data_IF_692425625223
#
_entry.id   IF_692425625223
#
_cell.length_a   1.000
_cell.length_b   1.000
_cell.length_c   1.000
_cell.angle_alpha   90.00
_cell.angle_beta   90.00
_cell.angle_gamma   90.00
#
_symmetry.space_group_name_H-M   'P 1'
#
loop_
_entity.id
_entity.type
_entity.pdbx_description
1 polymer ?
#
# COMPACT_ATOMS: atom_id res chain seq x y z
N UNK A 1 8.28 -0.27 -32.80
CA UNK A 1 7.42 -1.09 -31.66
C UNK A 1 7.63 0.30 -31.33
N UNK A 2 7.06 0.89 -29.94
CA UNK A 2 6.88 1.82 -28.80
C UNK A 2 7.88 1.04 -28.43
N UNK A 3 8.97 1.88 -27.92
CA UNK A 3 10.20 1.77 -27.25
C UNK A 3 9.94 2.43 -25.79
N UNK A 4 8.27 2.59 -25.12
CA UNK A 4 8.00 3.39 -23.98
C UNK A 4 7.67 2.10 -23.44
N UNK A 5 7.97 1.75 -22.33
CA UNK A 5 7.57 0.46 -21.12
C UNK A 5 6.71 1.41 -20.16
N UNK A 6 5.65 1.00 -19.23
CA UNK A 6 5.20 1.32 -18.47
C UNK A 6 6.32 1.37 -17.16
N UNK A 7 6.88 0.32 -16.70
CA UNK A 7 7.83 -0.25 -15.71
C UNK A 7 9.03 -0.80 -16.11
N UNK A 8 9.97 -0.60 -15.47
CA UNK A 8 10.79 -1.90 -15.42
C UNK A 8 11.41 -2.07 -14.19
N UNK A 9 11.96 -3.41 -13.93
CA UNK A 9 13.06 -3.66 -12.81
C UNK A 9 13.69 -4.60 -13.02
N UNK A 10 15.54 -4.50 -12.46
CA UNK A 10 16.22 -5.91 -12.14
C UNK A 10 16.03 -6.16 -11.10
N UNK A 11 15.52 -7.32 -10.62
CA UNK A 11 14.94 -8.57 -9.42
C UNK A 11 16.05 -9.28 -8.88
N UNK A 12 16.26 -9.62 -7.58
CA UNK A 12 16.76 -10.78 -7.27
C UNK A 12 16.02 -11.31 -6.35
N UNK A 13 15.32 -13.07 -5.80
CA UNK A 13 14.25 -13.32 -5.28
C UNK A 13 14.61 -14.59 -4.78
N UNK A 14 13.56 -15.38 -4.52
CA UNK A 14 13.61 -16.93 -3.70
C UNK A 14 12.66 -16.95 -4.65
N UNK A 15 13.39 -18.93 -4.71
CA UNK A 15 12.13 -19.85 -5.41
C UNK A 15 12.10 -20.89 -4.28
N UNK A 16 11.05 -21.72 -4.29
CA UNK A 16 10.68 -22.97 -3.46
C UNK A 16 11.97 -24.06 -4.42
N UNK A 17 11.58 -25.37 -4.22
CA UNK A 17 12.20 -26.73 -4.71
C UNK A 17 11.98 -26.71 -5.99
N UNK A 18 10.66 -26.65 -6.43
CA UNK A 18 9.69 -26.20 -7.76
C UNK A 18 10.30 -25.46 -8.68
N UNK A 19 10.98 -24.41 -8.08
CA UNK A 19 11.36 -23.42 -9.25
C UNK A 19 10.36 -21.51 -9.43
N UNK A 20 9.39 -22.21 -8.17
CA UNK A 20 8.21 -21.14 -8.11
C UNK A 20 8.86 -19.84 -7.28
N UNK A 21 8.35 -18.93 -7.79
CA UNK A 21 8.58 -17.59 -6.98
C UNK A 21 8.19 -17.73 -5.85
N UNK A 22 8.52 -16.95 -4.83
CA UNK A 22 8.02 -16.91 -3.86
C UNK A 22 7.95 -15.30 -3.41
N UNK A 23 8.96 -14.58 -3.86
CA UNK A 23 9.21 -13.35 -3.53
C UNK A 23 10.05 -12.99 -4.48
N UNK A 24 10.23 -11.33 -5.08
CA UNK A 24 11.24 -10.51 -5.71
C UNK A 24 11.63 -9.28 -4.96
N UNK A 25 12.83 -8.98 -4.79
CA UNK A 25 13.08 -7.75 -4.37
C UNK A 25 13.90 -7.30 -5.44
N UNK A 26 13.90 -5.90 -5.43
CA UNK A 26 13.90 -4.78 -7.07
C UNK A 26 14.52 -3.76 -6.20
N UNK A 27 15.09 -3.33 -5.72
CA UNK A 27 16.36 -2.37 -5.87
C UNK A 27 16.04 -1.08 -5.98
N UNK A 28 16.10 -0.79 -7.15
CA UNK A 28 15.74 0.18 -8.04
C UNK A 28 14.72 0.17 -9.35
N UNK A 29 13.76 -0.24 -8.76
CA UNK A 29 12.48 -0.36 -9.87
C UNK A 29 11.87 1.47 -10.27
N UNK A 30 11.76 1.22 -11.89
CA UNK A 30 11.81 2.58 -12.88
C UNK A 30 10.65 2.39 -13.31
N UNK A 31 9.57 3.44 -12.86
CA UNK A 31 8.46 4.09 -13.66
C UNK A 31 8.92 4.68 -15.04
N UNK A 32 8.43 4.22 -15.88
CA UNK A 32 9.19 5.14 -17.17
C UNK A 32 10.26 4.85 -17.73
N UNK A 33 10.60 4.22 -17.54
CA UNK A 33 12.32 3.80 -18.21
C UNK A 33 12.40 4.52 -19.63
N UNK A 34 13.68 5.08 -19.50
CA UNK A 34 14.02 5.90 -20.87
C UNK A 34 13.94 4.96 -22.28
N UNK A 35 13.60 4.84 -23.04
CA UNK A 35 13.84 4.33 -24.75
C UNK A 35 15.02 3.61 -25.00
N UNK A 36 16.36 4.26 -24.12
CA UNK A 36 17.37 4.26 -24.76
C UNK A 36 18.00 2.97 -24.19
N UNK A 37 17.21 2.99 -22.63
CA UNK A 37 17.95 1.93 -21.64
C UNK A 37 17.30 0.32 -22.32
N UNK A 38 15.69 0.37 -22.73
CA UNK A 38 14.95 -0.63 -22.97
C UNK A 38 15.57 -0.85 -24.03
N UNK A 39 16.11 0.03 -25.25
CA UNK A 39 16.77 -0.71 -26.63
C UNK A 39 18.05 -1.61 -26.32
N UNK A 40 18.62 -1.05 -25.65
CA UNK A 40 19.88 -1.87 -25.11
C UNK A 40 19.73 -3.04 -24.39
N UNK A 41 18.79 -3.20 -23.46
CA UNK A 41 18.47 -4.74 -23.06
C UNK A 41 17.76 -5.25 -23.82
N UNK A 42 16.69 -4.99 -24.47
CA UNK A 42 15.50 -5.70 -24.94
C UNK A 42 16.25 -7.20 -25.87
N UNK A 43 16.96 -6.60 -26.64
CA UNK A 43 17.65 -7.84 -27.79
C UNK A 43 18.35 -8.93 -26.72
N UNK A 44 18.96 -8.68 -25.52
CA UNK A 44 19.75 -9.41 -24.68
C UNK A 44 18.65 -10.26 -24.04
N UNK A 45 17.78 -9.64 -23.73
CA UNK A 45 16.70 -10.60 -23.17
C UNK A 45 15.48 -11.19 -23.86
N UNK A 46 15.80 -11.18 -25.31
CA UNK A 46 14.92 -11.40 -26.13
C UNK A 46 13.54 -11.27 -25.96
N UNK A 47 13.24 -10.06 -25.60
CA UNK A 47 11.74 -9.38 -24.98
C UNK A 47 11.26 -8.63 -26.54
N UNK A 48 10.17 -9.51 -26.41
CA UNK A 48 9.10 -9.20 -27.77
C UNK A 48 8.32 -8.28 -27.51
N UNK A 49 7.82 -8.12 -26.28
CA UNK A 49 6.50 -6.87 -26.15
C UNK A 49 5.93 -7.37 -24.79
N UNK A 50 4.86 -6.84 -24.84
CA UNK A 50 4.09 -6.92 -23.84
C UNK A 50 4.55 -7.60 -22.37
N UNK A 51 3.78 -7.37 -21.35
CA UNK A 51 4.15 -7.86 -19.81
C UNK A 51 5.00 -8.80 -19.61
N UNK A 52 6.43 -8.88 -19.00
CA UNK A 52 6.85 -10.14 -19.08
C UNK A 52 8.02 -10.01 -17.99
N UNK A 53 7.70 -11.20 -17.32
CA UNK A 53 8.98 -11.58 -15.70
C UNK A 53 10.11 -12.41 -16.61
N UNK A 54 11.40 -12.09 -17.00
CA UNK A 54 12.17 -12.68 -17.69
C UNK A 54 13.40 -13.22 -16.80
N UNK A 55 13.65 -14.62 -16.38
CA UNK A 55 14.32 -15.36 -15.49
C UNK A 55 16.20 -15.20 -16.15
N UNK A 56 16.88 -14.32 -15.68
CA UNK A 56 18.16 -14.19 -15.96
C UNK A 56 19.22 -15.19 -15.42
N UNK A 57 20.39 -15.38 -15.83
CA UNK A 57 21.71 -16.45 -15.09
C UNK A 57 22.51 -14.78 -15.14
N UNK A 58 23.75 -15.18 -13.89
CA UNK A 58 24.79 -14.07 -13.69
C UNK A 58 25.38 -13.63 -14.91
N UNK A 59 26.06 -14.07 -15.82
CA UNK A 59 26.48 -14.07 -16.92
C UNK A 59 25.27 -12.61 -18.10
N UNK A 60 24.28 -13.20 -17.99
CA UNK A 60 23.11 -12.17 -18.91
C UNK A 60 23.14 -10.88 -17.61
N UNK A 61 23.14 -10.93 -16.57
CA UNK A 61 23.11 -9.80 -15.30
C UNK A 61 24.71 -9.00 -15.48
N UNK A 62 25.94 -9.24 -16.09
CA UNK A 62 26.77 -8.60 -16.26
C UNK A 62 26.72 -8.39 -17.44
N UNK A 63 26.69 -8.89 -18.85
CA UNK A 63 26.02 -8.52 -20.21
C UNK A 63 24.93 -7.57 -20.42
N UNK A 64 24.06 -7.25 -19.22
CA UNK A 64 22.98 -5.97 -19.26
C UNK A 64 23.48 -5.17 -18.42
N UNK A 65 24.50 -5.31 -17.52
CA UNK A 65 25.71 -4.06 -16.81
C UNK A 65 26.07 -3.70 -17.74
N UNK A 66 26.74 -4.15 -18.62
CA UNK A 66 27.87 -3.58 -20.25
C UNK A 66 26.60 -3.14 -20.66
N UNK A 67 25.68 -3.11 -20.86
CA UNK A 67 24.68 -2.63 -22.04
C UNK A 67 24.53 -1.28 -22.29
N UNK A 68 24.49 -1.04 -20.56
CA UNK A 68 23.37 0.32 -19.88
C UNK A 68 24.56 1.16 -19.49
N UNK A 69 26.00 0.58 -18.83
CA UNK A 69 26.43 1.05 -18.73
C UNK A 69 27.27 2.80 -18.72
N UNK A 70 26.90 3.20 -19.88
CA UNK A 70 27.17 4.84 -20.58
C UNK A 70 25.30 5.30 -19.91
N UNK A 71 24.41 4.56 -19.98
CA UNK A 71 23.39 5.31 -20.15
C UNK A 71 22.36 5.56 -18.68
N UNK A 72 22.64 4.91 -17.42
CA UNK A 72 22.52 4.59 -16.04
C UNK A 72 23.15 4.04 -15.54
N UNK A 73 24.09 5.10 -14.68
CA UNK A 73 25.43 4.16 -13.71
C UNK A 73 24.63 3.70 -12.78
N UNK A 74 23.24 4.13 -11.98
CA UNK A 74 22.63 3.09 -10.92
C UNK A 74 22.03 1.91 -11.10
N UNK A 75 21.70 2.06 -12.18
CA UNK A 75 21.38 0.55 -12.86
C UNK A 75 22.52 -0.28 -13.24
N UNK A 76 23.31 0.23 -13.48
CA UNK A 76 24.58 -0.57 -13.96
C UNK A 76 25.19 -0.92 -13.02
N UNK A 77 25.73 0.13 -12.02
CA UNK A 77 26.15 -0.53 -10.59
C UNK A 77 25.05 -1.53 -10.21
N UNK A 78 24.08 -1.11 -9.73
CA UNK A 78 22.85 -2.63 -9.36
C UNK A 78 22.91 -3.76 -10.28
N UNK A 79 22.78 -3.93 -11.50
CA UNK A 79 23.41 -5.28 -11.91
C UNK A 79 24.57 -6.01 -11.79
N UNK A 80 25.93 -5.01 -11.78
CA UNK A 80 26.83 -5.23 -11.29
C UNK A 80 27.10 -6.05 -10.73
N UNK A 81 26.24 -5.55 -9.26
CA UNK A 81 25.81 -6.61 -8.03
C UNK A 81 25.47 -7.98 -8.08
N UNK A 82 24.39 -7.91 -8.76
CA UNK A 82 23.02 -8.79 -8.86
C UNK A 82 23.53 -10.11 -10.10
N UNK A 83 25.15 -9.57 -11.01
CA UNK A 83 25.96 -10.47 -11.03
C UNK A 83 26.72 -11.63 -10.40
N UNK A 84 26.93 -11.08 -8.84
CA UNK A 84 27.29 -12.03 -7.93
C UNK A 84 26.68 -12.68 -7.23
N UNK A 85 25.13 -12.54 -7.94
CA UNK A 85 24.14 -13.13 -6.75
C UNK A 85 24.51 -15.17 -6.70
N UNK A 86 23.65 -15.57 -5.60
CA UNK A 86 23.61 -16.77 -5.93
C UNK A 86 21.91 -16.91 -5.66
N UNK A 87 21.05 -16.17 -5.65
CA UNK A 87 20.09 -16.65 -5.52
C UNK A 87 19.56 -15.99 -6.88
N UNK A 88 18.04 -16.86 -7.18
CA UNK A 88 17.68 -16.25 -8.69
C UNK A 88 17.42 -14.79 -9.00
N UNK A 89 17.84 -14.30 -10.45
CA UNK A 89 17.57 -12.98 -10.99
C UNK A 89 16.71 -12.99 -11.74
N UNK A 90 15.62 -11.87 -11.97
CA UNK A 90 14.52 -11.42 -12.89
C UNK A 90 14.40 -10.11 -13.59
N UNK A 91 14.21 -10.04 -14.61
CA UNK A 91 14.00 -9.04 -14.90
C UNK A 91 12.75 -8.64 -15.71
N UNK A 92 11.49 -7.97 -15.12
CA UNK A 92 10.59 -7.66 -15.40
C UNK A 92 10.01 -6.64 -16.12
N UNK A 93 9.53 -6.36 -17.07
CA UNK A 93 9.57 -5.47 -17.83
C UNK A 93 7.88 -5.31 -18.33
N UNK A 94 7.23 -4.48 -18.06
CA UNK A 94 5.45 -4.19 -17.94
C UNK A 94 5.62 -2.81 -19.02
N UNK A 95 5.10 -3.36 -20.42
CA UNK A 95 4.97 -2.82 -21.27
C UNK A 95 3.14 -1.60 -21.18
N UNK A 96 2.50 -2.42 -20.72
CA UNK A 96 1.93 -1.09 -19.85
C UNK A 96 0.68 -1.67 -18.36
N UNK A 97 0.37 -0.93 -17.52
CA UNK A 97 -0.38 -1.04 -16.26
C UNK A 97 -1.37 -2.12 -16.72
N UNK A 98 -1.69 -2.99 -17.32
CA UNK A 98 -2.51 -4.08 -16.74
C UNK A 98 -2.90 -5.29 -15.96
N UNK A 99 -3.90 -5.96 -15.93
CA UNK A 99 -4.05 -7.09 -14.86
C UNK A 99 -2.32 -7.53 -14.83
N UNK A 100 -2.36 -8.38 -13.52
CA UNK A 100 -1.25 -8.87 -12.94
C UNK A 100 -1.23 -10.48 -13.64
N UNK A 101 -0.09 -10.82 -14.64
CA UNK A 101 0.00 -11.87 -14.84
C UNK A 101 1.30 -12.95 -14.32
N UNK A 102 1.86 -12.91 -13.57
CA UNK A 102 2.94 -13.19 -12.59
C UNK A 102 3.56 -12.68 -11.40
N UNK A 103 4.16 -13.37 -10.52
CA UNK A 103 4.32 -13.49 -8.95
C UNK A 103 5.84 -12.03 -9.02
N UNK A 104 6.46 -12.00 -9.98
CA UNK A 104 7.72 -11.08 -9.92
C UNK A 104 6.83 -9.65 -10.63
N UNK A 105 6.02 -9.51 -11.54
CA UNK A 105 5.08 -8.49 -11.73
C UNK A 105 4.32 -7.97 -10.52
N UNK A 106 3.81 -8.85 -9.84
CA UNK A 106 2.47 -8.32 -8.49
C UNK A 106 3.84 -7.98 -7.49
N UNK A 107 4.87 -8.28 -7.29
CA UNK A 107 6.11 -7.83 -6.59
C UNK A 107 6.38 -5.96 -7.25
N UNK A 108 6.36 -6.39 -8.74
CA UNK A 108 7.27 -5.18 -8.83
C UNK A 108 6.12 -4.00 -8.74
N UNK A 109 4.77 -3.71 -8.78
CA UNK A 109 3.63 -3.20 -8.39
C UNK A 109 3.56 -2.65 -7.34
N UNK A 110 3.65 -3.63 -6.06
CA UNK A 110 4.06 -3.19 -4.51
C UNK A 110 5.15 -2.53 -4.71
N UNK A 111 6.10 -3.05 -5.41
CA UNK A 111 7.39 -1.82 -5.12
C UNK A 111 7.18 -0.39 -5.18
N UNK A 112 6.52 -0.14 -6.85
CA UNK A 112 6.69 0.86 -7.19
C UNK A 112 5.73 2.07 -6.52
N UNK A 113 4.14 1.10 -5.31
CA UNK A 113 3.62 2.08 -4.69
C UNK A 113 4.68 2.65 -3.36
N UNK A 114 5.22 1.84 -2.93
CA UNK A 114 6.07 1.33 -1.65
C UNK A 114 7.54 2.82 -1.40
N UNK A 115 7.86 2.19 -3.02
CA UNK A 115 8.53 3.47 -3.49
C UNK A 115 8.18 5.17 -3.43
N UNK A 116 7.42 5.09 -3.27
CA UNK A 116 6.35 6.16 -3.64
C UNK A 116 6.46 6.23 -5.48
N UNK A 117 6.85 5.63 -6.31
CA UNK A 117 6.77 6.19 -7.49
C UNK A 117 5.55 6.35 -8.03
N UNK A 118 4.25 5.84 -7.50
CA UNK A 118 2.99 5.53 -8.09
C UNK A 118 1.86 5.79 -6.16
N UNK A 119 0.89 6.37 -6.50
CA UNK A 119 0.05 6.23 -5.41
C UNK A 119 -1.31 5.82 -5.34
N UNK A 120 -1.40 4.66 -4.41
CA UNK A 120 -2.64 4.48 -4.55
C UNK A 120 -3.59 4.44 -5.28
N UNK A 121 -4.67 3.57 -5.65
CA UNK A 121 -5.76 3.37 -6.94
C UNK A 121 -4.49 3.72 -8.52
N UNK A 122 -3.52 4.50 -8.68
CA UNK A 122 -2.79 4.58 -9.48
C UNK A 122 -2.23 3.20 -10.31
N UNK A 123 -2.23 2.37 -10.34
CA UNK A 123 -1.86 0.71 -10.40
C UNK A 123 -3.49 -0.19 -10.60
N UNK A 124 -3.03 -1.02 -11.70
CA UNK A 124 -3.69 -1.99 -11.96
C UNK A 124 -3.31 -3.36 -11.13
N UNK A 125 -3.97 -3.38 -9.85
CA UNK A 125 -3.68 -4.56 -8.92
C UNK A 125 -4.94 -5.83 -9.27
N UNK A 126 -5.55 -5.99 -10.43
CA UNK A 126 -6.43 -7.19 -10.07
C UNK A 126 -5.88 -8.28 -10.78
N UNK A 127 -6.10 -9.26 -9.56
CA UNK A 127 -5.43 -10.85 -9.62
C UNK A 127 -4.53 -10.83 -8.81
N UNK A 128 -4.07 -9.82 -7.94
CA UNK A 128 -2.83 -9.68 -7.32
C UNK A 128 -3.28 -11.40 -6.35
N UNK A 129 -3.82 -12.01 -5.58
CA UNK A 129 -4.32 -12.20 -4.56
C UNK A 129 -3.53 -14.09 -5.30
N UNK A 130 -4.21 -14.22 -6.21
CA UNK A 130 -3.87 -15.82 -6.65
C UNK A 130 -2.04 -15.83 -6.47
N UNK A 131 -1.84 -14.49 -7.41
CA UNK A 131 0.03 -14.70 -7.87
C UNK A 131 0.53 -14.27 -6.72
N UNK A 132 0.42 -13.87 -5.34
CA UNK A 132 0.87 -13.90 -4.10
C UNK A 132 0.95 -15.41 -3.57
N UNK A 133 1.88 -16.18 -3.05
CA UNK A 133 1.80 -17.32 -3.12
C UNK A 133 2.18 -16.97 -1.32
N UNK A 134 1.26 -17.95 -0.53
CA UNK A 134 1.33 -17.76 1.30
C UNK A 134 2.59 -18.33 1.44
N UNK A 135 3.70 -17.59 1.94
CA UNK A 135 4.78 -18.05 2.56
C UNK A 135 5.21 -17.26 4.28
N UNK A 136 5.97 -18.45 4.53
CA UNK A 136 6.67 -18.40 5.90
C UNK A 136 7.92 -17.67 5.69
N UNK A 137 8.01 -16.23 6.55
CA UNK A 137 8.22 -14.58 6.02
C UNK A 137 9.35 -15.05 7.45
N UNK A 138 10.93 -15.61 7.21
CA UNK A 138 11.66 -16.14 8.74
C UNK A 138 13.18 -15.02 8.32
N UNK A 139 13.85 -15.33 9.50
CA UNK A 139 15.09 -14.53 9.59
C UNK A 139 15.94 -14.83 8.69
N UNK A 140 15.67 -16.29 7.78
CA UNK A 140 16.57 -16.75 6.88
C UNK A 140 15.72 -15.83 5.52
N UNK A 141 14.87 -15.26 5.52
CA UNK A 141 14.22 -14.89 4.04
C UNK A 141 12.85 -16.08 4.11
N UNK A 142 12.03 -15.94 2.76
CA UNK A 142 11.11 -16.67 2.09
C UNK A 142 11.40 -18.11 2.44
N UNK A 143 10.14 -18.80 2.62
CA UNK A 143 10.42 -20.18 2.64
C UNK A 143 9.12 -20.44 2.42
N UNK A 144 8.89 -21.59 1.74
CA UNK A 144 7.46 -22.35 1.14
C UNK A 144 7.26 -23.10 2.52
N UNK A 145 5.98 -23.45 2.99
CA UNK A 145 5.27 -24.05 3.74
C UNK A 145 5.18 -25.69 3.69
N UNK A 146 5.93 -25.90 2.29
CA UNK A 146 5.98 -27.20 2.52
C UNK A 146 7.59 -27.72 3.06
N UNK A 147 8.12 -26.85 2.84
CA UNK A 147 9.83 -27.06 3.27
C UNK A 147 9.95 -26.54 4.49
N UNK A 148 9.42 -26.15 5.10
CA UNK A 148 9.37 -25.11 6.39
C UNK A 148 9.27 -25.99 7.67
N UNK A 149 9.09 -27.70 7.66
CA UNK A 149 8.88 -28.30 9.17
C UNK A 149 10.64 -28.74 8.84
N UNK A 150 11.02 -29.13 7.67
CA UNK A 150 12.30 -29.59 7.57
C UNK A 150 13.53 -28.53 7.64
N UNK A 151 13.26 -27.14 7.67
CA UNK A 151 14.14 -25.96 7.74
C UNK A 151 14.00 -26.03 9.39
N UNK A 152 13.02 -26.19 9.61
CA UNK A 152 12.77 -25.56 11.22
C UNK A 152 13.48 -26.91 12.01
N UNK A 153 13.94 -28.28 11.76
CA UNK A 153 14.32 -29.10 12.56
C UNK A 153 15.53 -28.82 12.38
N UNK A 154 16.09 -28.93 10.91
CA UNK A 154 17.73 -28.79 10.76
C UNK A 154 18.22 -27.48 11.78
N UNK A 155 17.17 -26.31 11.92
CA UNK A 155 17.95 -25.42 12.88
C UNK A 155 17.89 -26.08 14.09
N UNK A 156 16.96 -26.57 14.81
CA UNK A 156 16.89 -27.50 15.98
C UNK A 156 18.13 -28.10 16.12
N UNK A 157 18.19 -28.85 15.28
CA UNK A 157 19.17 -30.28 15.46
C UNK A 157 20.45 -29.58 15.64
N UNK A 158 21.18 -28.25 14.64
CA UNK A 158 21.60 -27.31 15.05
C UNK A 158 22.61 -26.15 16.51
N UNK A 159 21.50 -26.14 16.89
CA UNK A 159 20.78 -25.37 18.26
C UNK A 159 20.42 -24.22 17.87
N UNK A 160 19.86 -23.33 16.37
CA UNK A 160 19.56 -22.45 16.11
C UNK A 160 17.95 -22.38 16.34
N UNK A 161 17.51 -21.10 16.16
CA UNK A 161 15.80 -21.09 16.33
C UNK A 161 15.95 -20.43 14.68
N UNK A 162 15.26 -21.15 13.41
CA UNK A 162 14.59 -20.58 12.55
C UNK A 162 13.27 -19.29 12.83
N UNK A 163 13.69 -18.30 13.08
CA UNK A 163 12.17 -17.79 13.60
C UNK A 163 10.99 -17.08 12.33
N UNK A 164 9.66 -17.51 12.58
CA UNK A 164 8.70 -17.51 11.38
C UNK A 164 7.95 -16.25 12.25
N UNK A 165 8.18 -15.21 11.23
CA UNK A 165 7.92 -13.70 11.95
C UNK A 165 6.57 -13.42 11.34
N UNK A 166 5.86 -13.73 10.33
CA UNK A 166 5.25 -13.88 9.67
C UNK A 166 4.34 -14.97 8.92
N UNK A 167 3.68 -15.74 8.26
CA UNK A 167 3.17 -16.14 7.34
C UNK A 167 1.64 -15.70 6.56
N UNK A 168 2.27 -14.85 5.66
CA UNK A 168 1.10 -14.22 4.90
C UNK A 168 1.77 -14.41 3.18
N UNK A 169 0.95 -13.96 2.30
CA UNK A 169 0.62 -13.30 0.85
C UNK A 169 1.77 -11.85 1.16
N UNK A 170 1.62 -10.80 1.79
CA UNK A 170 2.50 -9.85 1.72
C UNK A 170 3.48 -10.01 2.83
N UNK A 171 4.73 -9.47 2.73
CA UNK A 171 5.63 -9.24 3.31
C UNK A 171 5.67 -8.02 3.77
N UNK A 172 6.19 -7.38 4.88
CA UNK A 172 6.30 -6.60 5.78
C UNK A 172 7.24 -5.42 4.32
N UNK A 173 6.70 -3.73 4.30
CA UNK A 173 7.78 -3.20 3.40
C UNK A 173 9.09 -2.81 3.56
N UNK A 174 9.21 -3.13 5.16
CA UNK A 174 10.38 -2.34 4.88
C UNK A 174 11.99 -3.34 5.29
N UNK A 175 11.41 -4.57 4.78
CA UNK A 175 12.78 -5.82 4.21
C UNK A 175 12.47 -5.51 3.00
N UNK A 176 12.12 -4.73 2.32
CA UNK A 176 12.18 -4.13 0.96
C UNK A 176 12.64 -3.09 0.93
N UNK A 177 11.81 -2.05 1.13
CA UNK A 177 12.51 -0.49 1.19
C UNK A 177 11.66 0.65 2.55
N UNK A 178 12.69 1.66 2.86
CA UNK A 178 12.49 1.89 3.78
C UNK A 178 12.29 3.53 3.22
N UNK A 179 11.01 4.44 2.55
CA UNK A 179 11.39 5.37 1.94
C UNK A 179 11.41 6.67 2.69
N UNK A 180 12.03 7.68 2.05
CA UNK A 180 12.68 8.95 2.95
C UNK A 180 11.65 9.85 3.86
N UNK A 181 12.21 10.52 4.76
CA UNK A 181 11.22 10.90 5.62
C UNK A 181 10.30 10.42 6.43
N UNK A 182 10.07 9.20 6.75
CA UNK A 182 9.37 8.19 7.63
C UNK A 182 9.80 7.91 8.91
N UNK A 183 8.72 7.94 9.75
CA UNK A 183 8.70 6.74 10.84
C UNK A 183 7.90 5.84 11.17
N UNK A 184 8.97 4.74 11.44
CA UNK A 184 7.64 3.17 11.76
C UNK A 184 8.23 2.75 12.98
N UNK A 185 6.78 2.59 13.72
CA UNK A 185 7.84 1.83 14.83
C UNK A 185 7.33 0.69 15.47
N UNK A 186 6.55 -0.25 14.41
CA UNK A 186 6.69 -1.46 14.61
C UNK A 186 6.43 -1.94 12.60
N UNK A 187 7.06 -2.00 12.50
CA UNK A 187 7.61 -2.52 10.71
C UNK A 187 6.37 -3.86 10.45
N UNK A 188 6.03 -4.30 11.35
CA UNK A 188 5.11 -5.57 10.73
C UNK A 188 3.98 -5.58 10.71
N UNK A 189 3.58 -3.77 11.06
CA UNK A 189 1.92 -4.00 10.28
C UNK A 189 1.75 -2.98 9.38
N UNK A 190 3.05 -2.70 8.52
CA UNK A 190 3.28 -2.17 6.85
C UNK A 190 3.42 -2.94 6.18
N UNK A 191 2.39 -3.23 5.19
CA UNK A 191 2.61 -4.57 4.17
C UNK A 191 3.44 -3.80 3.14
N UNK A 192 4.01 -4.57 2.27
CA UNK A 192 4.83 -4.29 0.91
C UNK A 192 3.37 -3.59 0.23
N UNK A 193 3.86 -2.48 -0.84
CA UNK A 193 2.59 -2.29 -1.33
C UNK A 193 1.86 -0.86 -0.47
N UNK A 194 1.89 -0.57 0.93
CA UNK A 194 1.57 0.51 1.39
C UNK A 194 2.49 1.77 0.70
N UNK A 195 1.92 2.65 0.58
CA UNK A 195 2.52 4.12 0.47
C UNK A 195 2.24 5.04 1.79
N UNK A 196 3.56 5.56 2.28
CA UNK A 196 3.69 6.02 3.45
C UNK A 196 4.40 7.44 2.97
N UNK A 197 3.58 8.65 3.59
CA UNK A 197 3.97 9.92 2.43
C UNK A 197 4.84 10.26 3.57
N UNK A 198 5.93 11.23 3.12
CA UNK A 198 7.35 12.35 3.99
C UNK A 198 6.39 12.64 4.91
N UNK A 199 6.89 12.61 6.17
CA UNK A 199 6.57 13.20 7.34
C UNK A 199 5.63 12.47 7.80
N UNK A 200 4.90 11.16 7.55
CA UNK A 200 4.48 10.21 8.54
C UNK A 200 5.18 9.59 9.17
N UNK A 201 4.57 9.69 10.27
CA UNK A 201 4.72 8.47 11.47
C UNK A 201 4.09 7.75 12.17
N UNK A 202 4.10 6.05 11.93
CA UNK A 202 3.33 4.94 12.31
C UNK A 202 3.61 4.77 13.68
N UNK A 203 2.73 4.87 14.43
CA UNK A 203 3.05 4.06 15.43
C UNK A 203 2.78 2.86 15.63
N UNK A 204 3.10 2.43 16.97
CA UNK A 204 2.97 0.91 17.05
C UNK A 204 1.24 0.22 17.44
N UNK A 205 0.80 0.99 17.16
CA UNK A 205 -0.91 0.48 17.19
C UNK A 205 -1.33 0.81 15.39
N UNK A 206 0.08 1.69 15.12
CA UNK A 206 -0.90 2.06 13.46
C UNK A 206 -0.69 0.84 12.60
N UNK A 207 -1.35 0.75 11.37
CA UNK A 207 -1.55 -0.23 10.34
C UNK A 207 -1.49 0.07 8.96
N UNK A 208 -1.05 0.13 8.06
CA UNK A 208 -1.04 0.37 6.51
C UNK A 208 -1.04 -0.58 6.00
N UNK A 209 -2.13 -1.00 5.22
CA UNK A 209 -2.13 -2.79 4.02
C UNK A 209 -1.61 -1.64 2.83
N UNK A 210 -1.72 -2.70 1.96
CA UNK A 210 -1.23 -2.77 0.47
C UNK A 210 -2.49 -1.69 -0.31
N UNK A 211 -1.76 -1.14 -1.25
CA UNK A 211 -2.42 -0.37 -2.05
C UNK A 211 -3.49 0.76 -1.61
N UNK A 212 -2.54 1.14 0.11
CA UNK A 212 -3.41 2.22 1.13
C UNK A 212 -1.95 3.15 1.66
N UNK A 213 -2.57 4.08 2.33
CA UNK A 213 -1.45 5.26 2.63
C UNK A 213 -1.38 6.37 3.20
N UNK A 214 -0.25 6.91 3.20
CA UNK A 214 -0.79 8.46 3.84
C UNK A 214 -0.19 9.36 2.56
N UNK A 215 -0.73 10.59 1.99
CA UNK A 215 0.31 11.89 1.48
C UNK A 215 1.44 12.00 2.16
N UNK A 216 0.81 12.59 3.43
CA UNK A 216 2.41 12.46 4.39
C UNK A 216 2.22 14.45 4.40
N UNK A 217 2.50 15.40 5.16
CA UNK A 217 2.51 14.40 7.01
C UNK A 217 1.86 14.10 7.29
N UNK A 218 1.74 13.43 9.04
CA UNK A 218 0.07 13.26 9.73
C UNK A 218 1.08 12.03 10.51
N UNK A 219 -0.08 12.03 11.63
CA UNK A 219 0.30 11.12 12.58
C UNK A 219 -0.85 9.55 12.34
N UNK A 220 -0.43 8.11 12.62
CA UNK A 220 -0.94 7.03 11.86
C UNK A 220 -1.30 6.51 13.53
N UNK A 221 -2.07 6.26 14.10
CA UNK A 221 -1.92 5.13 15.24
C UNK A 221 -2.91 4.12 14.97
N UNK A 222 -4.15 4.26 13.76
CA UNK A 222 -4.94 3.69 13.68
C UNK A 222 -4.91 2.44 12.52
N UNK A 223 -5.71 1.96 12.04
CA UNK A 223 -5.88 1.04 10.79
C UNK A 223 -6.44 1.55 9.28
N UNK A 224 -5.13 1.83 8.56
CA UNK A 224 -5.41 1.99 7.29
C UNK A 224 -5.70 0.91 6.69
N UNK A 225 -6.89 0.79 5.83
CA UNK A 225 -7.70 -0.80 5.37
C UNK A 225 -7.33 -0.47 3.72
N UNK A 226 -6.96 -1.54 3.18
CA UNK A 226 -6.46 -1.32 1.47
C UNK A 226 -7.26 -0.48 0.94
N UNK A 227 -6.75 0.59 -0.24
CA UNK A 227 -7.62 1.29 -0.92
C UNK A 227 -7.84 2.89 -0.25
N UNK A 228 -8.04 2.94 1.45
CA UNK A 228 -7.64 3.74 2.13
C UNK A 228 -6.76 4.83 1.55
N UNK A 229 -6.90 6.36 1.01
CA UNK A 229 -6.09 7.18 1.32
C UNK A 229 -5.98 8.65 2.50
N UNK A 230 -5.15 8.70 3.23
CA UNK A 230 -5.14 9.86 4.04
C UNK A 230 -4.32 11.04 3.64
N UNK A 231 -5.31 11.83 3.23
CA UNK A 231 -4.45 13.53 2.92
C UNK A 231 -3.37 14.19 4.12
N UNK A 232 -3.19 15.38 3.75
CA UNK A 232 -2.13 15.79 4.42
C UNK A 232 -2.39 16.21 5.75
N UNK A 233 -1.64 16.23 6.65
CA UNK A 233 -2.21 16.79 7.80
C UNK A 233 -2.93 15.88 8.77
N UNK A 234 -3.64 15.07 8.43
CA UNK A 234 -4.28 14.49 9.01
C UNK A 234 -3.95 12.87 10.06
N UNK A 235 -4.75 12.99 11.29
CA UNK A 235 -4.17 12.27 12.17
C UNK A 235 -5.44 11.14 12.60
N UNK A 236 -4.69 9.78 12.88
CA UNK A 236 -5.42 9.12 12.92
C UNK A 236 -4.79 8.58 14.68
N UNK A 237 -5.87 8.67 15.48
CA UNK A 237 -5.35 8.23 16.71
C UNK A 237 -5.39 6.82 16.80
N UNK A 238 -4.97 6.54 18.01
CA UNK A 238 -4.84 4.88 18.99
C UNK A 238 -5.99 4.25 18.50
N UNK A 239 -5.95 3.15 17.73
CA UNK A 239 -6.78 1.85 17.45
C UNK A 239 -7.81 2.06 16.78
N UNK A 240 -8.20 3.16 15.88
CA UNK A 240 -9.07 3.73 15.30
C UNK A 240 -9.22 2.54 14.25
N UNK A 241 -10.45 2.82 13.46
CA UNK A 241 -10.41 2.19 11.97
C UNK A 241 -10.86 3.01 10.63
N UNK A 242 -10.61 2.43 9.86
CA UNK A 242 -10.90 2.45 8.38
C UNK A 242 -11.39 1.11 7.85
N UNK A 243 -12.52 1.54 7.33
CA UNK A 243 -13.54 0.23 7.03
C UNK A 243 -12.80 0.30 5.56
N UNK A 244 -12.40 -1.10 5.54
CA UNK A 244 -11.99 -1.83 4.04
C UNK A 244 -13.09 -1.98 3.04
N UNK A 245 -13.02 -2.02 1.61
CA UNK A 245 -13.80 -2.03 0.74
C UNK A 245 -14.91 -3.82 1.11
N UNK A 246 -13.80 -4.81 1.37
CA UNK A 246 -14.48 -5.63 1.60
C UNK A 246 -15.57 -6.10 2.91
N UNK A 247 -15.02 -5.10 3.78
CA UNK A 247 -15.79 -5.65 5.06
C UNK A 247 -17.22 -4.67 5.15
N UNK A 248 -17.79 -4.32 4.20
CA UNK A 248 -17.96 -2.99 4.05
C UNK A 248 -19.70 -2.84 3.41
N UNK A 249 -19.89 -3.85 2.27
CA UNK A 249 -21.18 -4.20 2.06
C UNK A 249 -21.65 -3.30 1.27
N UNK A 250 -20.48 -2.20 0.51
CA UNK A 250 -20.44 -1.09 -0.49
C UNK A 250 -19.46 -0.85 -1.28
N UNK A 251 -19.40 -0.36 -2.63
CA UNK A 251 -18.74 0.25 -3.62
C UNK A 251 -17.98 1.16 -2.81
N UNK A 252 -17.89 2.07 -2.54
CA UNK A 252 -17.30 2.99 -2.15
C UNK A 252 -16.23 3.14 -1.18
N UNK A 253 -14.75 3.47 -2.42
CA UNK A 253 -13.66 3.45 -1.95
C UNK A 253 -13.67 4.59 -0.35
N UNK A 254 -13.46 4.30 0.64
CA UNK A 254 -12.88 5.15 1.88
C UNK A 254 -11.88 5.51 1.77
N UNK A 255 -11.87 7.36 1.78
CA UNK A 255 -10.70 8.00 1.83
C UNK A 255 -11.03 9.19 3.08
N UNK A 256 -9.96 9.69 4.02
CA UNK A 256 -10.14 10.70 4.34
C UNK A 256 -9.25 11.77 3.56
N UNK A 257 -9.83 12.90 4.16
CA UNK A 257 -9.00 14.41 3.75
C UNK A 257 -7.93 15.03 4.40
N UNK A 258 -7.91 16.67 3.81
CA UNK A 258 -7.32 17.18 4.66
C UNK A 258 -7.30 17.67 6.10
N UNK A 259 -6.33 17.68 7.19
CA UNK A 259 -6.50 18.05 8.18
C UNK A 259 -7.22 17.49 9.39
N UNK A 260 -8.08 16.19 9.38
CA UNK A 260 -8.89 15.51 9.51
C UNK A 260 -8.25 15.01 10.97
N UNK A 261 -9.30 14.88 12.13
CA UNK A 261 -8.77 13.96 13.49
C UNK A 261 -10.09 13.02 13.41
N UNK A 262 -9.29 11.90 13.72
CA UNK A 262 -10.05 10.66 13.98
C UNK A 262 -9.35 10.10 15.41
N UNK A 263 -10.58 10.43 16.43
CA UNK A 263 -10.40 9.56 17.69
C UNK A 263 -10.05 8.58 17.51
N UNK A 264 -9.00 8.21 19.11
CA UNK A 264 -9.27 6.68 19.49
C UNK A 264 -9.93 5.90 19.41
N UNK A 265 -10.06 4.92 18.68
CA UNK A 265 -10.71 3.73 18.81
C UNK A 265 -12.11 3.92 18.25
N UNK A 266 -11.95 5.56 17.69
CA UNK A 266 -13.10 5.79 16.41
C UNK A 266 -13.01 4.89 15.08
N UNK A 267 -14.23 4.60 14.47
CA UNK A 267 -14.10 4.07 13.20
C UNK A 267 -14.71 5.12 11.78
N UNK A 268 -14.46 4.79 11.36
CA UNK A 268 -15.29 5.24 9.90
C UNK A 268 -15.62 4.13 8.76
N UNK A 269 -16.66 4.56 8.43
CA UNK A 269 -17.13 3.50 7.02
C UNK A 269 -17.96 4.47 5.82
N UNK A 270 -17.41 5.84 6.18
CA UNK A 270 -18.12 6.37 4.83
C UNK A 270 -16.80 7.55 4.87
N UNK A 271 -16.07 7.87 3.02
CA UNK A 271 -15.44 9.06 3.02
C UNK A 271 -15.32 10.45 3.62
N UNK A 272 -14.34 10.68 4.38
CA UNK A 272 -14.48 12.09 5.15
C UNK A 272 -13.70 13.18 4.40
N UNK A 273 -14.48 13.80 3.74
CA UNK A 273 -13.54 15.46 3.76
C UNK A 273 -12.63 16.08 4.60
N UNK A 274 -12.63 17.26 4.02
CA UNK A 274 -10.84 18.06 4.56
C UNK A 274 -11.64 18.51 6.16
N UNK A 275 -10.67 18.69 7.12
CA UNK A 275 -11.06 19.24 8.66
C UNK A 275 -12.18 18.81 9.24
N UNK A 276 -12.47 16.99 9.01
CA UNK A 276 -13.55 16.42 9.83
C UNK A 276 -13.06 16.09 11.01
N UNK A 277 -13.91 15.95 11.94
CA UNK A 277 -13.24 15.27 13.65
C UNK A 277 -14.40 14.30 13.75
N UNK A 278 -13.65 13.52 14.19
CA UNK A 278 -14.18 12.00 14.96
C UNK A 278 -14.11 12.14 16.03
N UNK A 279 -14.95 11.82 16.60
CA UNK A 279 -15.09 11.83 18.52
C UNK A 279 -14.70 10.50 18.97
N UNK A 280 -13.69 10.14 19.86
CA UNK A 280 -13.32 9.06 20.22
C UNK A 280 -13.88 8.00 20.19
N UNK A 281 -13.80 6.74 20.33
CA UNK A 281 -14.82 5.56 20.38
C UNK A 281 -16.28 5.75 19.86
N UNK A 282 -16.35 6.98 18.78
CA UNK A 282 -17.27 6.90 17.80
C UNK A 282 -16.85 5.88 16.89
N UNK A 283 -18.04 5.09 16.38
CA UNK A 283 -18.18 4.30 14.97
C UNK A 283 -18.95 4.65 14.22
N UNK A 284 -18.79 5.25 12.75
CA UNK A 284 -19.73 6.02 12.09
C UNK A 284 -19.64 5.04 11.28
N UNK A 285 -21.26 4.37 10.57
CA UNK A 285 -20.95 3.67 9.69
C UNK A 285 -22.07 4.42 8.38
N UNK A 286 -22.25 3.86 6.79
CA UNK A 286 -22.99 4.38 5.99
C UNK A 286 -24.18 4.70 6.91
N UNK A 287 -25.04 3.66 7.14
CA UNK A 287 -26.38 3.69 7.65
C UNK A 287 -26.55 4.13 9.04
N UNK A 288 -25.45 4.81 9.70
CA UNK A 288 -25.58 5.44 10.66
C UNK A 288 -26.41 6.63 10.79
N UNK A 289 -27.37 6.39 11.22
CA UNK A 289 -28.14 8.34 11.68
C UNK A 289 -27.56 8.64 12.30
N UNK A 290 -28.17 9.98 12.01
CA UNK A 290 -26.98 11.58 12.23
C UNK A 290 -27.82 12.80 12.56
N UNK A 291 -28.03 13.45 13.88
CA UNK A 291 -28.76 14.44 13.95
C UNK A 291 -27.93 15.47 13.50
N UNK A 292 -28.24 16.07 12.78
CA UNK A 292 -27.81 16.97 12.09
C UNK A 292 -27.66 18.73 12.66
N UNK A 293 -26.83 19.18 13.11
CA UNK A 293 -27.00 20.26 13.86
C UNK A 293 -26.22 21.69 13.13
N UNK A 294 -26.81 22.32 13.19
CA UNK A 294 -25.87 24.19 12.57
C UNK A 294 -25.22 24.80 13.48
N UNK A 295 -24.50 25.82 13.21
CA UNK A 295 -23.57 25.97 14.11
C UNK A 295 -24.30 26.92 15.84
N UNK A 296 -25.72 27.15 15.76
CA UNK A 296 -26.27 27.38 16.98
C UNK A 296 -25.99 25.96 17.88
N UNK A 297 -26.30 24.46 17.38
CA UNK A 297 -26.61 23.30 17.76
C UNK A 297 -27.86 22.96 17.17
N UNK A 298 -28.33 23.46 16.64
CA UNK A 298 -30.25 22.85 16.77
C UNK A 298 -30.62 22.46 15.72
N UNK A 299 -30.94 21.25 15.60
CA UNK A 299 -31.15 20.06 14.95
C UNK A 299 -32.33 20.64 13.89
N UNK A 300 -31.44 20.60 12.48
CA UNK A 300 -31.70 20.59 10.89
C UNK A 300 -32.59 19.65 10.84
N UNK A 301 -32.08 18.33 10.63
CA UNK A 301 -32.35 17.12 10.41
C UNK A 301 -32.07 15.79 10.70
N UNK A 302 -32.31 14.89 10.50
CA UNK A 302 -31.80 13.18 10.69
C UNK A 302 -31.55 12.98 9.58
N UNK A 303 -30.17 12.28 9.52
CA UNK A 303 -29.69 11.99 7.96
C UNK A 303 -29.03 10.68 8.35
N UNK A 304 -28.75 9.69 7.13
CA UNK A 304 -27.79 9.00 6.92
C UNK A 304 -26.52 9.31 6.99
N UNK A 305 -24.76 9.01 7.55
CA UNK A 305 -23.90 9.67 7.52
C UNK A 305 -23.38 9.13 5.86
N UNK A 306 -23.85 8.42 5.14
CA UNK A 306 -23.17 8.60 3.96
C UNK A 306 -23.82 9.42 3.12
N UNK A 307 -24.76 10.36 3.70
CA UNK A 307 -25.19 11.47 3.29
C UNK A 307 -24.40 13.11 3.29
N UNK A 308 -23.40 12.37 4.15
CA UNK A 308 -21.90 13.51 4.75
C UNK A 308 -20.80 12.86 4.28
N UNK A 309 -21.00 12.38 3.48
CA UNK A 309 -19.43 11.70 2.52
C UNK A 309 -19.03 12.52 1.96
N UNK A 310 -17.62 13.07 2.40
CA UNK A 310 -16.37 13.93 1.58
C UNK A 310 -17.12 15.16 1.61
N UNK A 311 -18.37 15.42 3.05
CA UNK A 311 -17.99 16.78 3.20
C UNK A 311 -17.18 17.53 3.56
N UNK A 312 -16.89 18.67 3.93
CA UNK A 312 -15.57 19.14 5.50
C UNK A 312 -16.32 19.87 6.24
N UNK A 313 -15.41 19.77 7.18
CA UNK A 313 -15.39 21.22 8.62
C UNK A 313 -16.70 20.19 9.49
N UNK A 314 -16.69 19.06 8.90
CA UNK A 314 -17.35 18.31 10.13
C UNK A 314 -16.95 17.62 11.27
N UNK A 315 -17.88 18.08 12.85
CA UNK A 315 -17.92 17.09 13.72
C UNK A 315 -18.34 16.41 14.32
N UNK A 316 -18.36 14.98 14.10
CA UNK A 316 -18.91 13.86 14.68
C UNK A 316 -18.95 13.19 15.73
N UNK A 317 -19.56 13.57 17.09
CA UNK A 317 -19.64 13.29 18.19
C UNK A 317 -20.99 12.59 18.89
N UNK A 318 -20.82 11.63 19.79
CA UNK A 318 -22.55 10.99 20.69
C UNK A 318 -22.48 11.99 21.43
N UNK A 319 -23.08 11.80 21.64
CA UNK A 319 -24.01 13.07 22.82
C UNK A 319 -24.13 12.05 23.98
N UNK A 320 -23.84 12.44 25.43
CA UNK A 320 -23.49 11.61 25.78
C UNK A 320 -24.36 11.39 26.96
N UNK A 321 -25.53 12.36 27.08
CA UNK A 321 -26.68 12.65 27.65
C UNK A 321 -28.17 11.32 27.18
N UNK A 322 -28.23 11.44 25.82
CA UNK A 322 -29.02 11.22 24.99
C UNK A 322 -28.53 9.30 24.47
N UNK A 323 -27.12 9.56 24.25
CA UNK A 323 -26.91 8.51 23.63
C UNK A 323 -26.84 8.67 21.68
N UNK A 324 -27.50 9.78 21.18
CA UNK A 324 -27.71 10.31 19.96
C UNK A 324 -26.13 10.34 19.35
N UNK A 325 -25.86 10.17 17.84
CA UNK A 325 -25.20 10.91 17.22
C UNK A 325 -25.48 11.44 16.41
N UNK A 326 -24.49 13.00 16.62
CA UNK A 326 -24.57 14.40 15.91
C UNK A 326 -23.62 14.65 15.32
N UNK A 327 -24.03 15.36 14.08
CA UNK A 327 -22.84 16.08 13.23
C UNK A 327 -22.79 17.38 13.51
N UNK A 328 -21.62 18.23 14.11
CA UNK A 328 -21.92 19.73 14.29
C UNK A 328 -21.31 20.15 13.05
N UNK A 329 -21.59 21.73 12.41
CA UNK A 329 -21.28 22.31 11.58
C UNK A 329 -21.07 23.48 12.04
N UNK A 330 -20.38 24.14 10.96
CA UNK A 330 -20.06 25.79 11.22
C UNK A 330 -20.59 26.24 9.90
N UNK A 331 -22.32 26.06 9.38
CA UNK A 331 -22.97 26.05 8.47
C UNK A 331 -24.64 26.55 9.18
N UNK A 332 -24.99 27.03 8.50
CA UNK A 332 -26.08 27.89 8.50
C UNK A 332 -27.10 26.65 8.01
N UNK A 333 -28.16 26.52 8.71
CA UNK A 333 -29.62 25.62 8.11
C UNK A 333 -29.38 25.56 6.51
N UNK A 334 -29.15 26.94 6.06
CA UNK A 334 -30.12 27.25 4.54
C UNK A 334 -28.60 26.52 3.71
N UNK A 335 -27.28 26.97 3.98
CA UNK A 335 -25.68 26.60 3.45
C UNK A 335 -25.64 25.28 3.33
N UNK A 336 -26.34 24.26 4.54
CA UNK A 336 -26.19 22.86 4.78
C UNK A 336 -26.91 22.18 3.61
N UNK A 337 -28.38 22.57 3.39
CA UNK A 337 -29.01 22.50 3.03
C UNK A 337 -28.53 22.42 0.73
N UNK A 338 -28.63 23.67 0.41
CA UNK A 338 -27.41 23.38 -0.56
C UNK A 338 -26.28 22.69 -0.97
N UNK A 339 -25.58 22.78 0.41
CA UNK A 339 -24.27 21.65 0.53
C UNK A 339 -24.76 19.96 -0.05
N UNK A 340 -26.04 19.69 1.22
CA UNK A 340 -26.65 18.08 0.76
C UNK A 340 -27.20 17.91 -0.84
N UNK A 341 -27.73 18.90 -1.13
CA UNK A 341 -28.18 18.97 -2.44
C UNK A 341 -27.45 19.81 -3.81
N UNK A 342 -26.50 19.95 -3.95
CA UNK A 342 -25.96 20.33 -4.94
C UNK A 342 -25.52 19.20 -5.59
N UNK A 343 -24.99 17.65 -5.23
CA UNK A 343 -24.67 16.85 -5.76
C UNK A 343 -25.50 15.54 -6.06
N UNK A 344 -26.87 15.82 -5.77
CA UNK A 344 -28.27 14.54 -6.38
C UNK A 344 -28.07 15.21 -8.33
#
# INVERSE_FOLDING_TARGET
MSNSLFSLAFGVGTQNRQGSWLEVFYAQPLLHPSGELVAAIAPLLMYEGGNQAVTINTTQAAQLADAIKPLDTAQHALLTRLAESQRPLVVTLLAEDAALTSTPEAYLKLHLISHRLVKPHGLNLTGIFPLLPNVAWTNQGAVDLAELAERQLEARLKGYLLEVVSVDKFPKMTDYVVPAGVRIADSARIRLGAYVGEGTTVMHEGFINFNAGTEGPGMIEGRVSAGVFVGKGSDLGGGCSTMGTLSGGGNIVISVGEGCLIGANAGIGIPLGDRNTVESGLYITAGTKVNLLDEQGELVKVVKARELAGQTDLLFRRNSLSGAVECKTHKSAIELNEALHAHN
#
